data_IF_090466601170
#
_entry.id   IF_090466601170
#
_cell.length_a   1.000
_cell.length_b   1.000
_cell.length_c   1.000
_cell.angle_alpha   90.00
_cell.angle_beta   90.00
_cell.angle_gamma   90.00
#
_symmetry.space_group_name_H-M   'P 1'
#
loop_
_entity.id
_entity.type
_entity.pdbx_description
1 polymer ?
#
# COMPACT_ATOMS: atom_id res chain seq x y z
N UNK A 1 -1.30 -39.05 -29.62
CA UNK A 1 -0.35 -37.88 -29.15
C UNK A 1 -1.59 -36.73 -29.27
N UNK A 2 -1.85 -36.34 -28.22
CA UNK A 2 -2.36 -34.91 -27.72
C UNK A 2 -1.04 -34.23 -28.18
N UNK A 3 -1.47 -33.41 -29.12
CA UNK A 3 -0.16 -32.58 -29.53
C UNK A 3 0.07 -31.91 -28.79
N UNK A 4 1.53 -31.90 -29.28
CA UNK A 4 2.95 -30.83 -27.91
C UNK A 4 2.80 -29.25 -27.94
N UNK A 5 1.87 -28.96 -29.41
CA UNK A 5 1.54 -27.85 -29.63
C UNK A 5 0.78 -27.16 -28.60
N UNK A 6 -0.03 -27.84 -28.27
CA UNK A 6 -1.49 -27.42 -27.50
C UNK A 6 -0.70 -27.31 -25.97
N UNK A 7 0.28 -28.40 -25.44
CA UNK A 7 0.71 -28.24 -24.33
C UNK A 7 1.56 -27.03 -24.34
N UNK A 8 2.25 -26.22 -25.59
CA UNK A 8 3.42 -25.53 -25.33
C UNK A 8 2.06 -24.36 -25.57
N UNK A 9 0.93 -23.80 -26.05
CA UNK A 9 0.31 -23.18 -26.30
C UNK A 9 -0.50 -23.07 -24.62
N UNK A 10 -0.91 -24.03 -23.81
CA UNK A 10 -1.42 -23.68 -22.32
C UNK A 10 0.05 -23.32 -21.42
N UNK A 11 0.74 -23.48 -21.64
CA UNK A 11 2.23 -23.24 -20.67
C UNK A 11 2.21 -21.71 -20.84
N UNK A 12 2.44 -21.47 -22.41
CA UNK A 12 2.39 -19.77 -22.61
C UNK A 12 0.86 -19.00 -21.75
N UNK A 13 0.29 -19.74 -22.27
CA UNK A 13 -1.19 -19.07 -21.50
C UNK A 13 -0.96 -18.16 -20.09
N UNK A 14 -0.52 -19.90 -19.13
CA UNK A 14 -0.56 -19.43 -17.73
C UNK A 14 0.81 -18.60 -17.15
N UNK A 15 1.97 -18.60 -18.11
CA UNK A 15 2.37 -17.98 -17.76
C UNK A 15 2.30 -16.21 -18.40
N UNK A 16 1.47 -16.13 -18.79
CA UNK A 16 1.03 -14.72 -19.04
C UNK A 16 -0.21 -14.00 -17.54
N UNK A 17 -0.62 -15.18 -17.21
CA UNK A 17 -1.25 -14.55 -15.86
C UNK A 17 -0.34 -14.29 -14.62
N UNK A 18 0.94 -15.06 -14.59
CA UNK A 18 2.00 -14.40 -13.62
C UNK A 18 1.99 -13.03 -13.49
N UNK A 19 1.40 -12.23 -13.56
CA UNK A 19 1.49 -10.90 -13.08
C UNK A 19 1.46 -10.65 -11.71
N UNK A 20 2.44 -11.20 -10.85
CA UNK A 20 2.65 -11.03 -9.29
C UNK A 20 1.72 -9.88 -8.71
N UNK A 21 1.43 -9.37 -8.41
CA UNK A 21 0.74 -8.18 -7.62
C UNK A 21 1.87 -8.01 -6.48
N UNK A 22 3.17 -6.86 -6.71
CA UNK A 22 3.96 -6.63 -6.18
C UNK A 22 2.91 -6.05 -5.33
N UNK A 23 3.03 -5.35 -3.62
CA UNK A 23 2.57 -4.34 -2.92
C UNK A 23 3.04 -3.46 -3.37
N UNK A 24 2.47 -2.30 -3.53
CA UNK A 24 2.57 -0.85 -4.25
C UNK A 24 3.33 0.06 -2.82
N UNK A 25 4.29 0.93 -3.39
CA UNK A 25 5.20 2.06 -2.11
C UNK A 25 4.49 3.57 -1.94
N UNK A 26 4.08 4.07 -1.82
CA UNK A 26 3.80 5.45 -1.88
C UNK A 26 4.55 6.31 -0.77
N UNK A 27 5.38 7.01 -1.87
CA UNK A 27 6.00 8.13 -0.86
C UNK A 27 4.35 9.20 -0.48
N UNK A 28 4.29 9.51 0.16
CA UNK A 28 3.03 10.01 0.97
C UNK A 28 3.60 11.65 0.75
N UNK A 29 2.77 12.68 -0.08
CA UNK A 29 3.28 13.87 -0.04
C UNK A 29 4.67 13.77 -1.82
N UNK A 30 4.91 12.93 -2.20
CA UNK A 30 5.68 12.60 -3.41
C UNK A 30 6.86 12.95 -2.82
N UNK A 31 7.57 14.42 -3.52
CA UNK A 31 8.92 14.64 -3.28
C UNK A 31 8.49 15.65 -2.16
N UNK A 32 7.50 16.47 -1.93
CA UNK A 32 7.11 17.79 -1.03
C UNK A 32 7.46 16.67 0.57
N UNK A 33 7.11 14.96 0.14
CA UNK A 33 7.08 14.19 2.13
C UNK A 33 6.11 14.50 2.73
N UNK A 34 6.06 14.31 4.17
CA UNK A 34 5.22 14.27 5.12
C UNK A 34 5.67 16.00 6.13
N UNK A 35 5.17 16.83 5.99
CA UNK A 35 5.01 18.35 6.54
C UNK A 35 4.12 18.54 7.41
N UNK A 36 4.47 20.02 7.19
CA UNK A 36 3.45 21.39 7.97
C UNK A 36 3.66 21.91 7.44
N UNK A 37 2.48 23.26 7.41
CA UNK A 37 2.67 24.69 6.93
C UNK A 37 3.58 25.30 7.71
N UNK A 38 3.96 26.29 7.12
CA UNK A 38 3.78 26.70 5.73
C UNK A 38 3.78 25.71 4.60
N UNK A 39 4.91 24.65 4.76
CA UNK A 39 4.94 24.42 3.40
C UNK A 39 4.31 23.90 2.71
N UNK A 40 2.96 23.70 2.88
CA UNK A 40 2.04 22.80 2.63
C UNK A 40 0.39 23.82 2.63
N UNK A 41 -0.24 23.73 1.76
CA UNK A 41 -1.88 24.13 2.04
C UNK A 41 -2.78 23.00 2.82
N UNK A 42 -3.74 23.75 3.40
CA UNK A 42 -4.63 22.49 3.71
C UNK A 42 -5.44 21.44 3.19
N UNK A 43 -5.63 21.56 1.84
CA UNK A 43 -5.84 20.78 0.93
C UNK A 43 -5.11 19.31 0.25
N UNK A 44 -3.64 19.67 0.94
CA UNK A 44 -2.71 19.47 -0.15
C UNK A 44 -2.56 17.67 -0.38
N UNK A 45 -2.73 16.92 0.68
CA UNK A 45 -2.54 15.83 1.04
C UNK A 45 -4.52 15.18 0.59
N UNK A 46 -4.96 15.50 0.67
CA UNK A 46 -6.17 14.94 -0.26
C UNK A 46 -5.99 15.04 -1.51
N UNK A 47 -5.71 16.12 -2.31
CA UNK A 47 -4.95 16.14 -3.65
C UNK A 47 -4.30 15.57 -4.23
N UNK A 48 -3.22 14.92 -3.08
CA UNK A 48 -2.14 13.82 -3.54
C UNK A 48 -2.85 12.54 -3.52
N UNK A 49 -3.50 12.37 -2.42
CA UNK A 49 -4.40 10.81 -2.47
C UNK A 49 -5.30 10.67 -3.26
N UNK A 50 -6.16 11.98 -4.53
CA UNK A 50 -7.16 12.25 -5.18
C UNK A 50 -7.15 10.81 -6.31
N UNK A 51 -5.55 11.12 -6.64
CA UNK A 51 -4.74 10.33 -7.94
C UNK A 51 -4.27 9.00 -7.63
N UNK A 52 -4.44 8.16 -6.73
CA UNK A 52 -3.88 7.19 -6.41
C UNK A 52 -5.15 5.98 -6.02
N UNK A 53 -4.98 4.71 -6.31
CA UNK A 53 -5.86 3.55 -5.64
C UNK A 53 -5.01 2.85 -4.94
N UNK A 54 -5.27 2.93 -3.57
CA UNK A 54 -4.74 2.13 -2.55
C UNK A 54 -5.31 0.75 -2.17
N UNK A 55 -4.56 -0.40 -2.06
CA UNK A 55 -4.81 -1.74 -1.88
C UNK A 55 -4.42 -2.48 -0.82
N UNK A 56 -4.87 -3.31 -0.18
CA UNK A 56 -4.46 -4.08 1.16
C UNK A 56 -3.12 -4.92 0.78
N UNK A 57 -2.12 -4.46 1.59
CA UNK A 57 -0.65 -4.93 1.59
C UNK A 57 -0.04 -3.44 0.42
N UNK A 58 -0.45 -2.79 0.30
CA UNK A 58 0.50 -1.86 -0.21
C UNK A 58 1.09 -0.92 1.29
N UNK A 59 1.97 -0.31 0.60
CA UNK A 59 2.55 0.62 2.19
C UNK A 59 2.63 1.85 1.81
N UNK A 60 2.78 3.21 2.97
CA UNK A 60 2.57 4.22 2.86
C UNK A 60 3.62 4.34 3.89
N UNK A 61 4.80 5.58 2.95
CA UNK A 61 5.78 6.24 3.15
C UNK A 61 6.05 7.53 3.65
N UNK A 62 5.76 8.06 5.06
CA UNK A 62 5.93 8.97 5.37
C UNK A 62 7.08 9.54 5.81
N UNK A 63 7.86 10.32 4.51
CA UNK A 63 9.14 10.50 4.65
C UNK A 63 9.32 12.43 5.52
N UNK A 64 9.31 12.53 6.33
CA UNK A 64 9.74 13.86 7.38
C UNK A 64 10.55 14.75 6.64
N UNK A 65 10.00 15.36 7.06
CA UNK A 65 10.73 17.04 6.53
C UNK A 65 10.48 18.07 7.77
N UNK A 66 11.92 18.68 7.94
CA UNK A 66 11.82 18.69 9.70
C UNK A 66 11.61 17.83 10.81
N UNK A 67 11.18 18.60 12.13
CA UNK A 67 10.60 17.43 12.72
C UNK A 67 9.36 17.17 12.72
N UNK A 68 8.82 16.00 12.60
CA UNK A 68 7.47 15.38 12.41
C UNK A 68 6.80 14.30 13.44
N UNK A 69 5.83 14.28 13.32
CA UNK A 69 5.19 12.66 13.88
C UNK A 69 4.35 12.54 13.11
N UNK A 70 3.71 11.12 13.49
CA UNK A 70 2.62 10.87 12.91
C UNK A 70 1.59 9.41 13.45
N UNK A 71 0.69 9.62 13.45
CA UNK A 71 -0.27 9.09 14.62
C UNK A 71 -1.71 7.93 13.13
N UNK A 72 -2.07 7.09 13.27
CA UNK A 72 -3.16 6.78 12.73
C UNK A 72 -4.40 6.63 13.83
N UNK A 73 -5.31 7.40 13.00
CA UNK A 73 -6.95 7.94 14.04
C UNK A 73 -7.70 7.45 13.53
N UNK A 74 -8.45 7.08 14.35
CA UNK A 74 -10.47 7.07 14.13
C UNK A 74 -10.78 8.49 13.10
N UNK A 75 -11.83 8.21 12.24
CA UNK A 75 -12.22 9.18 11.82
C UNK A 75 -12.71 10.68 12.61
N UNK A 76 -13.69 10.48 14.09
CA UNK A 76 -13.16 11.34 15.03
C UNK A 76 -12.38 12.00 14.64
N UNK A 77 -11.34 11.75 15.40
CA UNK A 77 -9.96 12.26 16.11
C UNK A 77 -9.55 13.11 14.89
N UNK A 78 -9.50 12.40 13.48
CA UNK A 78 -9.58 12.87 12.20
C UNK A 78 -9.73 14.53 12.00
N UNK A 79 -11.14 14.33 11.52
CA UNK A 79 -12.35 15.42 11.71
C UNK A 79 -12.03 16.46 13.12
N UNK A 80 -11.63 16.37 14.19
CA UNK A 80 -11.43 17.24 15.45
C UNK A 80 -9.65 17.77 15.25
N UNK A 81 -9.08 17.04 14.84
CA UNK A 81 -7.47 17.22 15.08
C UNK A 81 -7.43 17.09 16.41
N UNK A 82 -8.02 16.38 17.63
CA UNK A 82 -8.19 16.03 18.87
C UNK A 82 -8.19 14.41 19.13
N UNK A 83 -7.19 14.50 20.75
CA UNK A 83 -7.14 12.81 21.56
C UNK A 83 -6.48 11.94 20.05
N UNK A 84 -5.17 11.99 20.04
CA UNK A 84 -4.26 11.00 19.75
C UNK A 84 -4.23 10.00 20.37
N UNK A 85 -4.94 8.76 20.36
CA UNK A 85 -4.77 8.07 21.27
C UNK A 85 -3.64 7.07 20.64
N UNK A 86 -2.77 6.72 19.65
CA UNK A 86 -1.75 6.12 19.31
C UNK A 86 -1.10 6.81 18.57
N UNK A 87 0.39 7.26 18.92
CA UNK A 87 1.29 8.04 17.78
C UNK A 87 1.93 6.66 17.70
N UNK A 88 2.26 6.57 16.37
CA UNK A 88 2.89 5.60 15.16
C UNK A 88 4.50 5.85 15.31
N UNK A 89 4.72 7.05 15.16
CA UNK A 89 6.24 7.33 14.79
C UNK A 89 6.76 8.89 15.39
N UNK A 90 7.61 9.69 15.82
CA UNK A 90 7.96 10.44 15.49
C UNK A 90 9.55 10.82 15.34
N UNK A 91 10.10 11.98 14.80
CA UNK A 91 11.50 12.22 13.97
C UNK A 91 11.90 13.26 13.40
N UNK A 92 13.05 12.73 12.83
CA UNK A 92 13.29 14.86 12.56
C UNK A 92 13.75 14.33 10.76
N UNK A 93 14.02 15.46 10.03
CA UNK A 93 14.47 15.08 8.72
C UNK A 93 15.61 14.13 8.38
N UNK A 94 15.03 13.57 6.92
CA UNK A 94 15.46 12.01 7.24
C UNK A 94 15.18 11.09 7.17
N UNK A 95 14.46 10.79 8.30
CA UNK A 95 13.73 9.94 9.14
C UNK A 95 12.18 9.79 8.45
N UNK A 96 11.61 9.11 8.85
CA UNK A 96 10.43 8.58 8.44
C UNK A 96 9.86 7.36 9.06
N UNK A 97 8.09 7.16 8.56
CA UNK A 97 7.29 6.26 9.27
C UNK A 97 6.67 5.57 7.85
N UNK A 98 7.10 3.80 7.63
CA UNK A 98 6.51 3.33 7.20
C UNK A 98 5.13 2.60 7.56
N UNK A 99 4.18 2.86 6.83
CA UNK A 99 3.04 2.09 7.30
C UNK A 99 2.50 0.86 6.49
N UNK A 100 2.47 -0.12 6.48
CA UNK A 100 1.83 -1.40 5.65
C UNK A 100 0.61 -1.16 5.78
N UNK A 101 0.20 -1.23 5.29
CA UNK A 101 -1.46 -1.23 4.85
C UNK A 101 -1.56 -2.89 4.97
N UNK A 102 -2.64 -3.55 6.10
CA UNK A 102 -3.18 -4.73 6.51
C UNK A 102 -3.45 -5.22 4.85
N UNK A 103 -3.06 -6.95 4.80
CA UNK A 103 -3.86 -7.37 3.56
C UNK A 103 -5.00 -7.46 3.06
N UNK A 104 -5.70 -7.79 3.88
CA UNK A 104 -7.02 -7.78 4.52
C UNK A 104 -8.03 -6.36 4.20
N UNK A 105 -6.61 -5.26 4.32
CA UNK A 105 -7.11 -3.54 4.58
C UNK A 105 -8.39 -3.64 3.54
N UNK A 106 -9.34 -2.57 4.00
CA UNK A 106 -10.89 -2.57 3.55
C UNK A 106 -11.37 -1.10 3.78
N UNK A 107 -12.01 0.26 3.20
CA UNK A 107 -12.69 0.96 4.35
C UNK A 107 -11.55 2.04 4.01
N UNK A 108 -11.84 3.25 5.00
CA UNK A 108 -10.76 4.58 5.10
C UNK A 108 -9.69 4.75 6.49
N UNK A 109 -8.87 4.91 5.97
CA UNK A 109 -7.52 5.05 7.11
C UNK A 109 -7.31 6.35 6.84
N UNK A 110 -7.24 6.57 8.46
CA UNK A 110 -6.60 8.39 8.71
C UNK A 110 -5.59 8.14 9.42
N UNK A 111 -4.82 9.29 9.26
CA UNK A 111 -3.28 9.67 9.62
C UNK A 111 -3.44 11.48 9.40
N UNK A 112 -2.80 11.99 10.63
CA UNK A 112 -3.02 13.31 11.25
C UNK A 112 -1.13 13.61 12.09
N UNK A 113 -0.81 14.58 11.93
CA UNK A 113 0.40 14.76 12.76
C UNK A 113 -0.87 14.90 14.44
N UNK A 114 0.19 14.84 15.01
CA UNK A 114 -0.28 15.12 16.56
C UNK A 114 -0.30 16.36 17.47
N UNK A 115 0.66 17.67 16.58
CA UNK A 115 -0.05 18.65 16.66
C UNK A 115 -0.78 19.31 16.19
N UNK A 116 -1.71 19.71 17.51
CA UNK A 116 -2.88 20.46 16.91
C UNK A 116 -2.98 21.45 15.79
N UNK A 117 -1.83 22.03 15.96
CA UNK A 117 -1.98 23.20 15.00
C UNK A 117 -1.72 22.66 13.33
N UNK A 118 -0.77 21.95 13.42
CA UNK A 118 -0.03 20.84 11.87
C UNK A 118 -1.69 20.32 11.49
N UNK A 119 -2.00 19.61 12.18
CA UNK A 119 -3.16 19.04 11.88
C UNK A 119 -4.38 19.60 11.45
N UNK A 120 -4.66 20.92 12.29
CA UNK A 120 -5.84 21.70 11.42
C UNK A 120 -5.72 22.43 10.34
N UNK A 121 -4.48 22.53 10.34
CA UNK A 121 -4.06 23.50 9.04
C UNK A 121 -3.40 22.53 7.94
N UNK A 122 -3.60 21.56 7.81
CA UNK A 122 -3.63 20.72 6.43
C UNK A 122 -2.68 19.63 6.68
N UNK A 123 -2.14 18.96 7.66
CA UNK A 123 -0.93 18.25 7.87
C UNK A 123 -1.71 16.83 8.38
N UNK A 124 -2.78 16.43 7.57
CA UNK A 124 -3.57 15.22 8.00
C UNK A 124 -3.95 14.72 6.46
N UNK A 125 -3.60 13.23 6.34
CA UNK A 125 -4.55 12.36 4.93
C UNK A 125 -5.30 11.39 5.48
N UNK A 126 -6.37 11.01 4.35
CA UNK A 126 -7.14 10.31 4.50
C UNK A 126 -6.94 9.55 2.96
N UNK A 127 -6.78 8.26 2.95
CA UNK A 127 -7.14 7.00 2.27
C UNK A 127 -8.07 6.17 2.07
N UNK A 128 -8.67 5.82 0.80
CA UNK A 128 -9.59 4.69 0.61
C UNK A 128 -9.01 3.49 0.39
N UNK A 129 -8.74 2.34 0.73
CA UNK A 129 -8.51 1.14 1.09
C UNK A 129 -9.08 0.21 0.07
N UNK A 130 -9.02 -0.20 -1.02
CA UNK A 130 -9.63 -1.50 -1.13
C UNK A 130 -9.41 -3.02 -0.87
N UNK A 131 -9.85 -4.17 -0.52
CA UNK A 131 -9.53 -5.11 -0.70
C UNK A 131 -8.99 -5.78 -1.71
N UNK A 132 -7.71 -6.04 -1.39
CA UNK A 132 -7.05 -6.82 -2.68
C UNK A 132 -6.96 -8.41 -2.50
N UNK A 133 -8.15 -8.91 -3.22
CA UNK A 133 -8.70 -10.36 -3.25
C UNK A 133 -8.98 -10.40 -4.82
N UNK A 134 -8.46 -10.62 -5.80
CA UNK A 134 -8.36 -11.79 -6.65
C UNK A 134 -7.94 -13.40 -5.65
N UNK A 135 -9.15 -13.83 -5.99
CA UNK A 135 -8.59 -15.68 -5.20
C UNK A 135 -7.97 -16.23 -5.92
N UNK A 136 -7.27 -15.84 -6.70
CA UNK A 136 -5.52 -16.88 -7.15
C UNK A 136 -4.41 -16.35 -7.03
N UNK A 137 -4.58 -15.42 -6.31
CA UNK A 137 -3.02 -14.79 -5.86
C UNK A 137 -2.51 -15.49 -4.38
N UNK A 138 -3.36 -16.11 -3.19
CA UNK A 138 -2.75 -16.69 -2.71
C UNK A 138 -2.09 -18.22 -2.44
N UNK A 139 -1.65 -18.13 -3.95
CA UNK A 139 -0.61 -19.51 -4.63
C UNK A 139 0.50 -18.41 -4.67
N UNK A 140 0.88 -18.47 -3.75
CA UNK A 140 2.42 -18.01 -4.02
C UNK A 140 3.24 -18.58 -4.98
N UNK A 141 3.77 -17.14 -5.77
CA UNK A 141 4.55 -17.45 -6.53
C UNK A 141 5.55 -18.73 -6.87
N UNK A 142 6.22 -19.52 -5.62
CA UNK A 142 6.20 -20.82 -5.35
C UNK A 142 5.76 -21.78 -5.51
N UNK A 143 4.48 -21.51 -4.78
CA UNK A 143 3.49 -22.71 -5.18
C UNK A 143 2.92 -23.15 -6.47
N UNK A 144 3.26 -21.89 -7.71
CA UNK A 144 2.76 -22.05 -8.81
C UNK A 144 3.81 -22.71 -9.54
N UNK A 145 5.34 -22.20 -9.37
CA UNK A 145 6.18 -22.89 -10.01
C UNK A 145 6.39 -24.42 -9.55
N UNK A 146 5.96 -24.60 -7.91
CA UNK A 146 6.35 -26.24 -7.93
C UNK A 146 5.01 -27.23 -8.49
N UNK A 147 3.87 -26.53 -8.30
CA UNK A 147 2.65 -27.11 -9.14
C UNK A 147 2.80 -27.06 -10.83
N UNK A 148 3.46 -26.48 -11.44
CA UNK A 148 4.12 -26.26 -12.87
C UNK A 148 4.92 -27.42 -13.29
N UNK A 149 6.23 -27.14 -11.80
CA UNK A 149 7.43 -28.42 -11.79
C UNK A 149 6.45 -29.83 -11.69
N UNK A 150 5.54 -30.01 -10.94
CA UNK A 150 4.79 -31.37 -10.47
C UNK A 150 4.21 -31.23 -12.09
N UNK A 151 3.48 -31.14 -12.71
CA UNK A 151 2.93 -31.04 -14.04
C UNK A 151 3.67 -31.60 -14.82
N UNK A 152 4.66 -31.02 -14.92
CA UNK A 152 5.72 -30.95 -16.05
C UNK A 152 6.32 -32.82 -15.73
N UNK A 153 6.82 -33.00 -14.81
CA UNK A 153 7.07 -34.06 -14.43
C UNK A 153 6.40 -35.04 -14.67
N UNK A 154 5.46 -34.95 -14.35
CA UNK A 154 4.11 -36.11 -14.45
C UNK A 154 3.85 -36.41 -16.10
N UNK A 155 4.02 -35.57 -16.73
CA UNK A 155 3.69 -35.39 -18.61
C UNK A 155 5.15 -36.14 -19.32
N UNK A 156 6.59 -35.83 -18.51
CA UNK A 156 7.73 -36.69 -19.21
C UNK A 156 7.92 -37.84 -18.34
N UNK A 157 7.39 -38.53 -17.53
CA UNK A 157 7.41 -40.04 -17.13
C UNK A 157 6.77 -40.87 -17.88
N UNK A 158 6.37 -40.49 -18.98
CA UNK A 158 5.68 -41.42 -19.82
C UNK A 158 6.15 -41.82 -21.00
#
# INVERSE_FOLDING_TARGET
MVGSGLIVLLILAMTCLTRGAMAARYAVGDHVGWTSPPNITSGFYDDWAANKTFMGGDVLEFNYKGTQNLAVVSREEYDHCKRVSKVLGEGEEGEGYAYPLPANANGMYYFVSTIDSHCKDGQKLAVKVTSSVPFLTSLSSDSLSVLVSAILSALFIR
#
